data_IF_784146596109
#
_entry.id   IF_784146596109
#
_cell.length_a   1.000
_cell.length_b   1.000
_cell.length_c   1.000
_cell.angle_alpha   90.00
_cell.angle_beta   90.00
_cell.angle_gamma   90.00
#
_symmetry.space_group_name_H-M   'P 1'
#
loop_
_entity.id
_entity.type
_entity.pdbx_description
1 polymer ?
#
# COMPACT_ATOMS: atom_id res chain seq x y z
N UNK A 1 -22.33 -26.72 6.57
CA UNK A 1 -21.24 -26.05 6.82
C UNK A 1 -20.79 -24.95 6.42
N UNK A 2 -20.85 -23.76 6.59
CA UNK A 2 -20.06 -23.07 5.50
C UNK A 2 -18.62 -22.47 5.65
N UNK A 3 -17.88 -23.23 4.75
CA UNK A 3 -16.63 -23.24 4.81
C UNK A 3 -16.41 -21.27 4.92
N UNK A 4 -15.98 -21.45 6.37
CA UNK A 4 -15.61 -19.21 6.59
C UNK A 4 -14.36 -19.22 5.53
N UNK A 5 -14.30 -18.47 4.80
CA UNK A 5 -13.20 -18.09 3.95
C UNK A 5 -12.34 -17.17 4.96
N UNK A 6 -11.14 -18.04 5.44
CA UNK A 6 -10.31 -16.96 6.13
C UNK A 6 -9.39 -15.91 6.29
N UNK A 7 -9.50 -15.70 4.28
CA UNK A 7 -9.31 -14.17 4.05
C UNK A 7 -10.56 -13.80 2.86
N UNK A 8 -10.64 -12.71 3.59
CA UNK A 8 -11.58 -11.79 2.53
C UNK A 8 -11.08 -10.95 1.37
N UNK A 9 -9.75 -10.80 1.70
CA UNK A 9 -8.86 -10.04 0.59
C UNK A 9 -7.48 -10.11 0.42
N UNK A 10 -6.37 -9.55 -0.10
CA UNK A 10 -5.09 -9.59 -0.22
C UNK A 10 -4.26 -8.20 -0.18
N UNK A 11 -4.13 -7.87 0.74
CA UNK A 11 -3.17 -6.49 0.83
C UNK A 11 -1.53 -6.20 0.65
N UNK A 12 -1.12 -6.31 -0.56
CA UNK A 12 0.50 -6.64 -0.51
C UNK A 12 0.71 -5.50 -0.13
N UNK A 13 1.80 -5.19 0.98
CA UNK A 13 3.01 -4.42 1.71
C UNK A 13 4.16 -5.08 1.25
N UNK A 14 4.59 -3.58 0.50
CA UNK A 14 6.37 -4.02 -0.11
C UNK A 14 6.89 -3.25 0.55
N UNK A 15 8.29 -3.74 0.73
CA UNK A 15 9.13 -3.22 1.88
C UNK A 15 10.36 -2.01 0.44
N UNK A 16 10.41 -1.58 1.12
CA UNK A 16 11.41 -0.45 -0.30
C UNK A 16 12.28 0.15 0.69
N UNK A 17 13.97 0.22 -0.25
CA UNK A 17 14.95 0.77 -0.16
C UNK A 17 14.70 2.39 0.44
N UNK A 18 13.94 3.27 -0.50
CA UNK A 18 13.88 4.48 -0.38
C UNK A 18 12.33 4.98 -0.36
N UNK A 19 11.74 4.96 0.95
CA UNK A 19 10.27 5.42 0.42
C UNK A 19 9.33 6.66 -0.05
N UNK A 20 10.34 7.47 0.05
CA UNK A 20 10.03 9.05 -0.56
C UNK A 20 10.27 8.72 -2.59
N UNK A 21 11.41 8.02 -2.72
CA UNK A 21 11.37 7.96 -4.06
C UNK A 21 10.42 7.64 -4.37
N UNK A 22 9.98 6.26 -3.84
CA UNK A 22 8.78 5.18 -4.04
C UNK A 22 7.41 6.07 -4.28
N UNK A 23 7.27 6.98 -3.29
CA UNK A 23 6.09 7.59 -3.45
C UNK A 23 5.72 8.73 -4.11
N UNK A 24 7.33 9.18 -4.75
CA UNK A 24 6.64 10.27 -6.50
C UNK A 24 7.23 9.49 -7.00
N UNK A 25 7.64 7.76 -7.42
CA UNK A 25 7.08 7.66 -8.74
C UNK A 25 5.67 6.98 -8.60
N UNK A 26 4.90 6.47 -7.86
CA UNK A 26 3.65 5.96 -7.64
C UNK A 26 2.51 7.64 -7.53
N UNK A 27 2.98 8.44 -7.03
CA UNK A 27 2.25 9.73 -7.11
C UNK A 27 2.20 10.27 -9.07
N UNK A 28 3.41 10.39 -9.49
CA UNK A 28 3.35 10.44 -11.02
C UNK A 28 2.70 9.50 -11.91
N UNK A 29 2.20 7.84 -11.39
CA UNK A 29 1.26 7.39 -11.88
C UNK A 29 -0.41 7.88 -11.65
N UNK A 30 -0.11 8.68 -11.24
CA UNK A 30 -2.07 9.26 -10.58
C UNK A 30 -2.31 8.18 -9.29
N UNK A 31 -1.56 7.70 -8.96
CA UNK A 31 -2.54 6.83 -7.59
C UNK A 31 -2.84 7.65 -6.59
N UNK A 32 -3.99 7.47 -6.08
CA UNK A 32 -4.55 8.27 -4.78
C UNK A 32 -3.66 7.68 -4.02
N UNK A 33 -3.10 8.16 -2.62
CA UNK A 33 -2.94 8.02 -1.25
C UNK A 33 -4.11 7.92 0.00
N UNK A 34 -4.08 6.33 0.09
CA UNK A 34 -5.31 6.30 0.86
C UNK A 34 -5.32 6.25 2.59
N UNK A 35 -3.64 6.44 2.94
CA UNK A 35 -3.40 6.90 4.03
C UNK A 35 -1.96 6.93 4.32
N UNK A 36 -2.09 8.29 5.26
CA UNK A 36 -0.26 8.74 5.39
C UNK A 36 -0.71 9.08 6.86
N UNK A 37 0.05 8.98 7.51
CA UNK A 37 -0.44 9.48 9.15
C UNK A 37 0.65 9.14 10.12
N UNK A 38 0.88 10.05 11.20
CA UNK A 38 1.78 10.10 12.69
C UNK A 38 2.03 8.78 12.96
N UNK A 39 1.02 8.25 13.62
CA UNK A 39 1.20 6.38 13.70
C UNK A 39 1.92 5.71 13.23
N UNK A 40 2.23 5.41 12.36
CA UNK A 40 3.19 4.70 11.41
C UNK A 40 3.81 5.88 10.07
N UNK A 41 4.62 6.43 10.76
CA UNK A 41 5.83 7.69 9.91
C UNK A 41 6.28 6.70 8.57
N UNK A 42 6.53 5.47 8.28
CA UNK A 42 7.84 4.83 7.01
C UNK A 42 6.89 3.85 6.35
N UNK A 43 5.67 4.45 6.72
CA UNK A 43 4.50 3.65 5.70
C UNK A 43 3.08 4.47 5.02
N UNK A 44 3.30 4.07 3.97
CA UNK A 44 2.50 5.18 2.89
C UNK A 44 1.31 4.02 2.10
N UNK A 45 0.40 4.26 2.53
CA UNK A 45 -0.72 3.17 1.58
C UNK A 45 -1.20 4.13 0.15
N UNK A 46 -1.39 3.31 -0.90
CA UNK A 46 -1.68 3.72 -2.63
C UNK A 46 -3.09 2.71 -2.51
N UNK A 47 -3.97 3.35 -3.43
CA UNK A 47 -4.95 2.47 -4.11
C UNK A 47 -4.38 2.04 -5.46
N UNK A 48 -4.08 1.51 -6.08
CA UNK A 48 -3.94 0.62 -7.42
C UNK A 48 -5.43 0.59 -7.32
N UNK A 49 -6.43 0.56 -8.29
CA UNK A 49 -7.07 0.31 -8.99
C UNK A 49 -7.26 -0.40 -10.33
N UNK A 50 -6.79 -1.57 -10.22
CA UNK A 50 -6.86 -2.61 -11.18
C UNK A 50 -8.55 -3.09 -11.45
N UNK A 51 -8.80 -4.32 -12.08
CA UNK A 51 -10.44 -4.22 -12.62
C UNK A 51 -10.81 -5.54 -11.23
N UNK A 52 -10.16 -5.73 -10.65
CA UNK A 52 -10.12 -6.73 -9.20
C UNK A 52 -9.95 -6.44 -8.11
N UNK A 53 -10.04 -4.67 -8.18
CA UNK A 53 -9.84 -3.81 -7.15
C UNK A 53 -8.51 -3.46 -5.97
N UNK A 54 -7.39 -4.18 -6.37
CA UNK A 54 -6.37 -4.41 -5.16
C UNK A 54 -6.11 -3.15 -4.51
N UNK A 55 -5.25 -3.03 -3.63
CA UNK A 55 -4.61 -1.46 -2.74
C UNK A 55 -3.25 -2.49 -2.48
N UNK A 56 -2.18 -1.15 -2.70
CA UNK A 56 -0.62 -1.41 -2.51
C UNK A 56 -0.30 -0.60 -1.51
N UNK A 57 0.05 -1.31 -0.32
CA UNK A 57 0.91 -0.78 0.64
C UNK A 57 2.24 -0.69 0.77
N UNK A 58 2.66 0.39 0.83
CA UNK A 58 4.75 0.47 0.85
C UNK A 58 5.00 0.85 2.25
N UNK A 59 6.34 0.30 2.88
CA UNK A 59 6.75 0.42 3.84
C UNK A 59 7.91 0.55 3.64
N UNK A 60 8.90 1.26 4.28
CA UNK A 60 9.98 1.79 4.09
C UNK A 60 11.24 1.74 5.73
N UNK A 61 12.33 1.74 5.64
CA UNK A 61 13.09 2.18 6.84
C UNK A 61 13.85 3.17 6.61
N UNK A 62 13.29 4.30 7.53
CA UNK A 62 13.71 5.41 8.14
C UNK A 62 15.33 5.28 8.68
N UNK A 63 16.24 5.49 8.02
CA UNK A 63 17.25 5.88 7.86
C UNK A 63 17.99 6.97 8.60
#
# INVERSE_FOLDING_TARGET
MATDSLFTRLAPVLNVSDLAAERAFYEKLGLPVTYEGPEYPDFIAFLLRTPSGYRLALEGESE
#
